data_IF_589838369074
#
_entry.id   IF_589838369074
#
_cell.length_a   1.000
_cell.length_b   1.000
_cell.length_c   1.000
_cell.angle_alpha   90.00
_cell.angle_beta   90.00
_cell.angle_gamma   90.00
#
_symmetry.space_group_name_H-M   'P 1'
#
loop_
_entity.id
_entity.type
_entity.pdbx_description
1 polymer ?
#
# COMPACT_ATOMS: atom_id res chain seq x y z
N UNK A 1 14.22 -16.45 -13.36
CA UNK A 1 12.89 -16.97 -13.48
C UNK A 1 12.19 -16.42 -12.29
N UNK A 2 10.54 -15.71 -12.62
CA UNK A 2 10.08 -15.01 -11.18
C UNK A 2 9.62 -16.44 -10.30
N UNK A 3 9.55 -16.06 -8.95
CA UNK A 3 8.78 -17.20 -8.14
C UNK A 3 7.64 -17.46 -8.51
N UNK A 4 7.20 -18.44 -7.47
CA UNK A 4 5.31 -18.93 -7.40
C UNK A 4 4.76 -18.41 -6.00
N UNK A 5 3.81 -17.45 -6.03
CA UNK A 5 3.07 -16.99 -4.79
C UNK A 5 3.12 -17.80 -4.05
N UNK A 6 3.44 -18.88 -3.80
CA UNK A 6 3.10 -19.95 -2.55
C UNK A 6 4.73 -19.56 -2.09
N UNK A 7 5.44 -19.07 -2.67
CA UNK A 7 6.99 -18.90 -1.77
C UNK A 7 6.71 -17.20 -1.10
N UNK A 8 5.91 -15.88 -1.35
CA UNK A 8 5.67 -14.63 -1.01
C UNK A 8 4.90 -14.34 -0.11
N UNK A 9 3.58 -15.17 -0.21
CA UNK A 9 2.58 -14.99 0.19
C UNK A 9 2.79 -15.03 1.80
N UNK A 10 1.61 -14.68 2.42
CA UNK A 10 1.30 -14.58 3.91
C UNK A 10 0.33 -15.39 3.77
N UNK A 11 0.84 -16.73 4.79
CA UNK A 11 -0.23 -17.77 4.35
C UNK A 11 -1.16 -17.25 6.12
N UNK A 12 -0.75 -16.74 6.95
CA UNK A 12 -1.57 -16.31 8.14
C UNK A 12 -2.57 -14.69 7.65
N UNK A 13 -3.46 -15.33 7.09
CA UNK A 13 -4.50 -14.11 6.78
C UNK A 13 -5.36 -14.17 7.92
N UNK A 14 -6.04 -12.13 8.23
CA UNK A 14 -6.57 -12.10 9.63
C UNK A 14 -7.95 -11.89 8.37
N UNK A 15 -8.86 -12.54 9.03
CA UNK A 15 -10.49 -12.55 7.89
C UNK A 15 -11.19 -12.29 9.19
N UNK A 16 -12.58 -11.76 8.49
CA UNK A 16 -13.57 -11.42 9.57
C UNK A 16 -14.95 -11.94 8.70
N UNK A 17 -16.22 -12.28 9.34
CA UNK A 17 -17.21 -12.99 9.11
C UNK A 17 -18.19 -11.36 8.47
N UNK A 18 -18.89 -11.98 7.21
CA UNK A 18 -19.50 -11.00 6.67
C UNK A 18 -20.28 -9.83 7.42
N UNK A 19 -20.96 -10.44 8.77
CA UNK A 19 -22.13 -10.35 9.28
C UNK A 19 -21.38 -9.69 10.55
N UNK A 20 -19.87 -9.29 11.22
CA UNK A 20 -19.36 -8.42 11.27
C UNK A 20 -19.35 -6.42 11.38
N UNK A 21 -19.88 -5.98 12.30
CA UNK A 21 -19.69 -4.41 11.99
C UNK A 21 -17.99 -4.04 11.39
N UNK A 22 -18.26 -2.58 10.54
CA UNK A 22 -17.04 -1.70 10.64
C UNK A 22 -16.31 -1.47 11.69
N UNK A 23 -16.71 -1.42 13.25
CA UNK A 23 -16.27 -0.98 14.11
C UNK A 23 -15.33 -2.68 14.36
N UNK A 24 -15.86 -3.85 14.35
CA UNK A 24 -14.95 -4.70 15.04
C UNK A 24 -13.80 -5.07 13.78
N UNK A 25 -14.07 -4.62 12.54
CA UNK A 25 -12.98 -4.65 11.44
C UNK A 25 -11.84 -3.97 11.58
N UNK A 26 -12.42 -2.12 11.98
CA UNK A 26 -11.01 -1.59 12.52
C UNK A 26 -10.56 -1.95 13.47
N UNK A 27 -11.30 -2.51 14.87
CA UNK A 27 -10.11 -3.12 15.95
C UNK A 27 -8.88 -3.79 15.46
N UNK A 28 -9.99 -5.20 14.51
CA UNK A 28 -9.19 -6.43 14.47
C UNK A 28 -7.74 -5.56 13.61
N UNK A 29 -8.07 -4.59 12.32
CA UNK A 29 -6.81 -4.06 11.50
C UNK A 29 -5.91 -3.43 12.55
N UNK A 30 -6.24 -2.32 13.47
CA UNK A 30 -5.43 -2.37 14.56
C UNK A 30 -4.63 -3.13 15.24
N UNK A 31 -5.38 -4.48 15.43
CA UNK A 31 -4.93 -5.20 16.93
C UNK A 31 -3.48 -5.87 16.23
N UNK A 32 -3.40 -5.96 14.60
CA UNK A 32 -2.81 -6.48 13.76
C UNK A 32 -1.68 -5.94 13.18
N UNK A 33 -1.86 -4.86 13.25
CA UNK A 33 -1.01 -3.65 12.55
C UNK A 33 -1.00 -3.92 11.20
N UNK A 34 -2.63 -3.72 10.28
CA UNK A 34 -2.72 -4.27 9.39
C UNK A 34 -3.74 -3.40 8.53
N UNK A 35 -3.75 -3.20 7.16
CA UNK A 35 -4.70 -2.27 6.22
C UNK A 35 -5.94 -3.00 5.85
N UNK A 36 -6.15 -4.29 6.34
CA UNK A 36 -7.13 -4.75 5.33
C UNK A 36 -7.40 -6.39 6.32
N UNK A 37 -8.85 -6.74 5.87
CA UNK A 37 -9.33 -8.24 6.32
C UNK A 37 -10.07 -8.58 5.03
N UNK A 38 -9.56 -9.69 4.99
CA UNK A 38 -10.81 -10.73 4.01
C UNK A 38 -11.87 -11.23 4.63
N UNK A 39 -12.72 -11.22 3.90
CA UNK A 39 -14.51 -11.32 4.54
C UNK A 39 -14.41 -12.98 3.81
N UNK A 40 -14.66 -13.85 4.92
CA UNK A 40 -15.12 -15.19 4.59
C UNK A 40 -16.13 -15.68 5.47
N UNK A 41 -16.72 -16.29 4.54
CA UNK A 41 -18.12 -16.55 5.03
C UNK A 41 -18.17 -18.53 4.70
N UNK A 42 -19.05 -19.19 5.34
CA UNK A 42 -18.64 -20.86 5.37
C UNK A 42 -16.95 -21.15 4.48
N UNK A 43 -15.90 -20.73 5.53
CA UNK A 43 -14.70 -21.02 4.56
C UNK A 43 -14.19 -20.80 2.81
N UNK A 44 -15.45 -19.72 2.54
CA UNK A 44 -15.40 -19.21 1.19
C UNK A 44 -14.67 -17.46 1.38
N UNK A 45 -13.74 -16.88 0.82
CA UNK A 45 -13.33 -16.16 0.86
C UNK A 45 -14.39 -14.98 -0.25
N UNK A 46 -15.07 -14.23 0.37
CA UNK A 46 -16.29 -13.47 -0.41
C UNK A 46 -16.21 -12.12 -0.51
N UNK A 47 -15.26 -11.63 -0.08
CA UNK A 47 -14.53 -10.24 -0.44
C UNK A 47 -13.54 -9.32 0.67
N UNK A 48 -12.84 -8.22 0.63
CA UNK A 48 -12.27 -7.51 1.19
C UNK A 48 -12.51 -6.21 1.45
N UNK A 49 -12.23 -5.84 2.64
CA UNK A 49 -12.07 -4.78 3.53
C UNK A 49 -11.28 -4.15 3.82
N UNK A 50 -10.77 -2.90 3.07
CA UNK A 50 -9.30 -2.10 3.51
C UNK A 50 -9.55 -0.83 4.23
N UNK A 51 -8.51 -0.52 4.87
CA UNK A 51 -8.63 1.01 5.73
C UNK A 51 -9.50 2.33 4.29
N UNK A 52 -9.27 2.30 2.68
CA UNK A 52 -9.68 3.00 2.06
C UNK A 52 -11.24 2.70 1.70
N UNK A 53 -11.54 1.63 1.90
CA UNK A 53 -12.64 1.38 1.91
C UNK A 53 -14.02 1.81 3.02
N UNK A 54 -13.23 1.62 4.39
CA UNK A 54 -13.44 2.83 5.70
C UNK A 54 -13.85 4.05 5.34
N UNK A 55 -12.68 4.52 4.78
CA UNK A 55 -12.60 5.77 4.71
C UNK A 55 -13.83 6.46 3.81
N UNK A 56 -13.71 5.82 2.83
CA UNK A 56 -14.60 6.10 1.52
C UNK A 56 -16.08 6.27 1.80
N UNK A 57 -16.46 4.92 2.39
CA UNK A 57 -17.60 4.72 2.60
C UNK A 57 -18.08 4.49 3.77
N UNK A 58 -17.66 4.86 4.88
CA UNK A 58 -17.94 5.20 6.14
C UNK A 58 -17.65 6.73 6.50
N UNK A 59 -16.57 6.94 6.75
CA UNK A 59 -16.45 8.48 7.29
C UNK A 59 -17.01 9.33 5.83
N UNK A 60 -16.16 9.30 4.91
CA UNK A 60 -17.29 10.58 4.09
C UNK A 60 -18.80 10.61 3.55
N UNK A 61 -19.29 9.42 4.15
CA UNK A 61 -20.86 8.81 4.16
C UNK A 61 -21.06 9.20 5.08
N UNK A 62 -20.75 9.42 6.19
CA UNK A 62 -21.26 9.98 7.66
C UNK A 62 -21.74 8.55 8.14
N UNK A 63 -21.53 7.06 7.85
CA UNK A 63 -21.98 6.20 8.79
C UNK A 63 -21.40 5.74 9.61
N UNK A 64 -22.61 4.86 10.40
CA UNK A 64 -22.06 4.26 11.47
C UNK A 64 -21.19 3.23 11.54
N UNK A 65 -20.18 3.02 12.34
CA UNK A 65 -19.00 2.03 12.08
C UNK A 65 -19.33 0.71 13.06
N UNK A 66 -20.56 1.16 14.50
CA UNK A 66 -21.54 0.22 15.61
C UNK A 66 -22.16 -0.52 14.49
N UNK A 67 -23.03 0.18 14.07
CA UNK A 67 -24.28 -0.31 12.62
C UNK A 67 -23.68 -1.45 11.76
N UNK A 68 -23.23 -0.44 10.92
CA UNK A 68 -22.84 -0.70 9.31
C UNK A 68 -22.24 -2.29 9.08
N UNK A 69 -22.86 -3.11 8.54
CA UNK A 69 -22.02 -4.55 8.63
C UNK A 69 -20.77 -4.69 7.30
N UNK A 70 -19.66 -5.00 7.46
CA UNK A 70 -18.71 -5.85 6.59
C UNK A 70 -19.17 -5.57 5.32
N UNK A 71 -20.12 -6.87 4.81
CA UNK A 71 -21.10 -7.26 3.83
C UNK A 71 -21.66 -5.67 3.03
N UNK A 72 -22.11 -4.83 4.04
CA UNK A 72 -22.42 -3.37 3.11
C UNK A 72 -21.36 -2.32 2.54
N UNK A 73 -19.87 -2.87 3.21
CA UNK A 73 -19.18 -2.16 2.68
C UNK A 73 -18.18 -2.49 2.41
N UNK A 74 -17.64 -3.96 2.49
CA UNK A 74 -16.50 -4.61 1.55
C UNK A 74 -16.48 -4.57 -0.38
N UNK A 75 -15.44 -4.47 -0.61
CA UNK A 75 -14.97 -5.00 -2.00
C UNK A 75 -15.31 -5.99 -2.25
N UNK A 76 -16.73 -6.61 -3.24
CA UNK A 76 -17.09 -7.57 -4.03
C UNK A 76 -17.07 -7.02 -5.93
N UNK A 77 -16.67 -8.17 -6.39
CA UNK A 77 -16.31 -9.14 -6.12
C UNK A 77 -14.74 -9.49 -6.08
N UNK A 78 -14.35 -10.43 -5.46
CA UNK A 78 -12.61 -10.70 -5.09
C UNK A 78 -12.01 -10.89 -6.72
N UNK A 79 -10.92 -10.41 -6.80
CA UNK A 79 -9.70 -10.46 -7.51
C UNK A 79 -8.98 -11.28 -6.80
N UNK A 80 -8.34 -12.98 -7.39
CA UNK A 80 -7.86 -14.20 -6.68
C UNK A 80 -6.77 -14.38 -7.57
N UNK A 81 -5.60 -15.45 -7.08
CA UNK A 81 -4.97 -16.11 -8.03
C UNK A 81 -4.51 -17.22 -7.41
N UNK A 82 -4.41 -18.15 -7.80
CA UNK A 82 -3.52 -19.40 -7.33
C UNK A 82 -2.49 -19.58 -6.60
N UNK A 83 -1.64 -20.05 -5.74
CA UNK A 83 -0.40 -20.37 -5.26
C UNK A 83 0.71 -20.63 -6.27
N UNK A 84 -0.30 -21.03 -7.23
CA UNK A 84 0.88 -21.52 -8.83
C UNK A 84 1.42 -20.52 -9.06
N UNK A 85 0.45 -19.01 -9.63
CA UNK A 85 0.72 -18.12 -9.89
C UNK A 85 2.21 -17.48 -9.97
N UNK A 86 2.97 -17.26 -11.13
CA UNK A 86 3.86 -16.34 -10.72
C UNK A 86 4.17 -14.73 -10.44
N UNK A 87 4.90 -14.34 -9.47
CA UNK A 87 5.05 -13.23 -8.76
C UNK A 87 4.69 -12.11 -9.91
N UNK A 88 4.97 -12.18 -11.19
CA UNK A 88 4.98 -11.16 -12.44
C UNK A 88 3.95 -10.87 -13.36
N UNK A 89 3.44 -12.49 -13.26
CA UNK A 89 1.61 -12.36 -13.34
C UNK A 89 0.77 -11.89 -12.68
N UNK A 90 0.71 -12.48 -11.43
CA UNK A 90 -0.03 -11.42 -10.11
C UNK A 90 0.41 -10.06 -10.03
N UNK A 91 1.39 -9.65 -10.47
CA UNK A 91 1.92 -8.18 -10.15
C UNK A 91 1.28 -7.70 -11.72
N UNK A 92 1.44 -8.13 -12.57
CA UNK A 92 0.87 -7.56 -13.87
C UNK A 92 -1.15 -7.39 -13.72
N UNK A 93 -1.56 -8.82 -13.01
CA UNK A 93 -2.65 -8.27 -12.60
C UNK A 93 -3.48 -7.10 -12.33
N UNK A 94 -2.47 -7.08 -10.84
CA UNK A 94 -2.95 -6.18 -9.75
C UNK A 94 -2.79 -4.71 -10.02
N UNK A 95 -1.66 -4.35 -11.06
CA UNK A 95 -1.78 -3.55 -12.08
C UNK A 95 -2.64 -3.03 -12.90
N UNK A 96 -3.30 -4.01 -13.63
CA UNK A 96 -4.61 -3.85 -14.71
C UNK A 96 -5.60 -3.74 -13.78
N UNK A 97 -5.97 -4.24 -12.58
CA UNK A 97 -7.18 -4.19 -11.85
C UNK A 97 -7.20 -2.94 -10.35
N UNK A 98 -5.96 -1.92 -10.97
CA UNK A 98 -5.39 -1.38 -10.04
C UNK A 98 -5.71 -1.72 -8.54
N UNK A 99 -5.15 -2.84 -7.74
CA UNK A 99 -5.53 -3.84 -6.52
C UNK A 99 -3.77 -3.15 -5.77
N UNK A 100 -3.94 -3.51 -4.65
CA UNK A 100 -2.67 -3.38 -4.17
C UNK A 100 -2.76 -4.87 -2.95
N UNK A 101 -3.55 -5.46 -2.71
CA UNK A 101 -3.57 -7.07 -2.52
C UNK A 101 -4.65 -7.68 -3.06
N UNK A 102 -3.89 -8.70 -3.32
CA UNK A 102 -4.73 -9.96 -3.88
C UNK A 102 -4.34 -11.48 -3.08
N UNK A 103 -5.68 -11.76 -2.60
CA UNK A 103 -6.05 -13.01 -1.86
C UNK A 103 -5.29 -14.42 -3.04
N UNK A 104 -5.06 -14.92 -2.26
CA UNK A 104 -4.43 -16.65 -2.76
C UNK A 104 -5.34 -17.78 -2.38
N UNK A 105 -6.15 -18.06 -3.70
CA UNK A 105 -7.25 -18.82 -3.49
C UNK A 105 -6.76 -20.37 -3.94
N UNK A 106 -7.30 -21.24 -3.37
CA UNK A 106 -6.81 -22.75 -3.72
C UNK A 106 -8.13 -23.60 -3.83
N UNK A 107 -8.71 -24.19 -4.27
CA UNK A 107 -9.72 -25.12 -4.66
C UNK A 107 -11.00 -24.21 -3.55
N UNK A 108 -10.92 -23.36 -3.67
CA UNK A 108 -12.20 -22.35 -3.10
C UNK A 108 -12.05 -21.62 -1.54
N UNK A 109 -10.92 -22.28 -1.42
CA UNK A 109 -10.43 -21.78 0.52
C UNK A 109 -9.43 -20.23 0.24
N UNK A 110 -9.01 -19.87 1.12
CA UNK A 110 -8.45 -19.13 1.23
C UNK A 110 -6.90 -18.93 1.85
N UNK A 111 -5.77 -19.29 1.33
CA UNK A 111 -4.68 -20.09 1.26
C UNK A 111 -3.66 -19.38 1.89
N UNK A 112 -3.62 -17.40 1.35
CA UNK A 112 -3.00 -16.68 1.34
C UNK A 112 -3.03 -15.10 0.73
N UNK A 113 -2.13 -14.39 1.39
CA UNK A 113 -2.24 -12.93 1.21
C UNK A 113 -1.13 -12.72 0.23
N UNK A 114 -0.94 -12.16 -0.73
CA UNK A 114 -0.01 -11.22 -1.31
C UNK A 114 -0.14 -9.75 -1.44
N UNK A 115 0.72 -8.59 -1.00
CA UNK A 115 0.82 -7.27 -1.41
C UNK A 115 1.44 -6.91 -2.21
N UNK A 116 1.07 -5.73 -3.43
CA UNK A 116 2.18 -5.29 -3.92
C UNK A 116 3.22 -5.02 -3.89
N UNK A 117 3.73 -4.52 -2.49
CA UNK A 117 5.13 -4.67 -1.73
C UNK A 117 5.89 -6.07 -1.91
N UNK A 118 5.12 -7.19 -1.64
CA UNK A 118 5.73 -8.51 -1.42
C UNK A 118 6.40 -8.59 -3.00
N UNK A 119 5.28 -8.71 -3.76
CA UNK A 119 5.69 -8.98 -5.25
C UNK A 119 6.14 -8.01 -6.27
N UNK A 120 6.87 -6.79 -5.47
CA UNK A 120 8.00 -5.75 -6.07
C UNK A 120 9.12 -5.96 -5.69
N UNK A 121 9.12 -6.74 -4.45
CA UNK A 121 10.40 -7.57 -4.10
C UNK A 121 11.08 -8.86 -3.90
N UNK A 122 10.27 -9.16 -4.70
CA UNK A 122 10.30 -10.79 -5.64
C UNK A 122 11.35 -10.29 -6.89
N UNK A 123 12.52 -11.35 -6.86
CA UNK A 123 13.70 -10.97 -7.53
C UNK A 123 12.98 -11.29 -9.34
N UNK A 124 13.11 -10.31 -10.25
CA UNK A 124 13.02 -10.15 -11.82
C UNK A 124 11.70 -9.71 -11.83
N UNK A 125 10.70 -8.88 -10.80
CA UNK A 125 9.34 -8.99 -11.32
C UNK A 125 9.43 -7.50 -11.56
N UNK A 126 10.20 -6.96 -11.51
CA UNK A 126 10.43 -5.17 -11.81
C UNK A 126 11.09 -5.37 -13.06
N UNK A 127 12.03 -6.23 -13.40
CA UNK A 127 12.33 -6.42 -15.25
C UNK A 127 11.04 -7.17 -15.76
N UNK A 128 10.81 -7.83 -15.30
CA UNK A 128 9.37 -8.39 -15.95
C UNK A 128 8.48 -7.37 -16.49
N UNK A 129 7.83 -6.99 -15.14
CA UNK A 129 6.96 -5.83 -15.46
C UNK A 129 7.85 -4.11 -16.93
N UNK A 130 8.61 -4.29 -16.65
CA UNK A 130 9.27 -2.84 -17.39
C UNK A 130 9.80 -3.55 -18.76
N UNK A 131 10.44 -4.60 -19.24
CA UNK A 131 9.30 -5.54 -20.36
C UNK A 131 8.33 -5.81 -21.16
N UNK A 132 7.14 -5.54 -19.98
CA UNK A 132 6.21 -5.79 -20.17
C UNK A 132 5.75 -4.30 -20.85
N UNK A 133 6.15 -3.30 -19.82
CA UNK A 133 5.50 -1.95 -20.47
C UNK A 133 6.17 -1.23 -21.49
N UNK A 134 7.42 -1.95 -22.22
CA UNK A 134 8.24 -1.36 -23.57
C UNK A 134 7.61 -2.45 -24.71
N UNK A 135 6.90 -3.67 -24.21
CA UNK A 135 5.88 -4.07 -25.73
C UNK A 135 4.66 -3.83 -25.66
N UNK A 136 4.44 -2.81 -25.26
CA UNK A 136 2.88 -2.24 -25.44
C UNK A 136 1.74 -2.33 -24.63
N UNK A 137 2.23 -3.22 -23.34
CA UNK A 137 1.33 -3.11 -22.27
C UNK A 137 0.51 -1.98 -22.32
N UNK A 138 -0.84 -2.13 -21.25
CA UNK A 138 -1.68 -0.94 -20.89
C UNK A 138 -1.08 0.41 -20.49
N UNK A 139 -1.38 1.73 -20.53
CA UNK A 139 -0.88 2.84 -19.90
C UNK A 139 -0.97 3.18 -18.93
N UNK A 140 -1.84 1.96 -17.95
CA UNK A 140 -1.30 1.96 -16.41
C UNK A 140 -0.03 1.41 -16.15
N UNK A 141 0.00 0.20 -16.62
CA UNK A 141 1.10 -1.01 -16.36
C UNK A 141 2.66 0.65 -16.32
N UNK A 142 2.24 1.24 -18.00
CA UNK A 142 3.85 1.88 -18.48
C UNK A 142 3.92 3.00 -16.81
N UNK A 143 2.66 3.51 -16.58
CA UNK A 143 2.51 4.82 -15.35
C UNK A 143 2.89 3.78 -14.41
N UNK A 144 2.73 2.91 -14.06
CA UNK A 144 2.83 2.56 -12.81
C UNK A 144 4.85 1.80 -13.22
N UNK A 145 5.38 1.58 -13.84
CA UNK A 145 6.71 0.81 -13.90
C UNK A 145 7.55 2.04 -13.99
N UNK A 146 7.19 3.21 -14.91
CA UNK A 146 7.35 4.60 -14.14
C UNK A 146 7.95 5.63 -13.42
N UNK A 147 6.79 5.21 -12.47
CA UNK A 147 6.79 5.76 -11.05
C UNK A 147 7.62 4.52 -9.95
N UNK A 148 7.97 3.55 -10.41
CA UNK A 148 9.24 2.84 -9.34
C UNK A 148 10.36 2.62 -10.38
N UNK A 149 10.62 3.00 -11.73
CA UNK A 149 11.81 2.87 -12.17
C UNK A 149 11.88 3.79 -13.02
N UNK A 150 13.09 4.81 -12.92
CA UNK A 150 13.50 5.31 -13.90
C UNK A 150 14.98 5.39 -14.66
N UNK A 151 14.92 4.36 -15.13
CA UNK A 151 16.58 4.17 -15.89
C UNK A 151 17.43 5.25 -16.55
N UNK A 152 16.93 6.62 -16.51
CA UNK A 152 17.95 7.52 -17.12
C UNK A 152 17.89 8.84 -15.78
N UNK A 153 17.39 8.48 -14.21
CA UNK A 153 17.73 9.12 -13.18
C UNK A 153 17.64 10.39 -13.31
N UNK A 154 16.84 11.39 -14.18
CA UNK A 154 16.89 12.79 -14.98
C UNK A 154 15.61 13.55 -14.08
N UNK A 155 14.77 12.85 -13.27
CA UNK A 155 13.62 13.36 -12.95
C UNK A 155 13.52 13.23 -11.51
N UNK A 156 14.54 13.21 -10.29
CA UNK A 156 14.38 12.65 -9.09
C UNK A 156 13.49 14.29 -8.09
N UNK A 157 12.28 14.52 -7.83
CA UNK A 157 12.40 14.63 -6.92
C UNK A 157 12.25 13.83 -5.44
N UNK A 158 13.14 14.42 -4.58
CA UNK A 158 13.94 13.21 -3.60
C UNK A 158 12.30 12.37 -2.18
N UNK A 159 12.14 11.78 -2.39
CA UNK A 159 11.22 11.16 -1.16
C UNK A 159 11.74 10.88 0.31
N UNK A 160 11.29 11.87 1.37
CA UNK A 160 11.94 10.82 2.45
C UNK A 160 12.21 9.62 3.11
N UNK A 161 10.92 9.41 3.12
CA UNK A 161 10.20 8.00 3.44
C UNK A 161 10.91 7.25 2.59
N UNK A 162 11.96 7.57 1.67
CA UNK A 162 12.67 6.30 0.85
C UNK A 162 13.95 6.13 0.46
N UNK A 163 14.24 6.63 1.43
CA UNK A 163 16.26 6.86 2.19
C UNK A 163 16.50 5.57 2.04
N UNK A 164 17.33 5.19 0.79
CA UNK A 164 18.32 3.73 1.48
C UNK A 164 19.41 4.55 1.12
N UNK A 165 20.27 4.35 2.43
CA UNK A 165 22.19 4.84 2.33
C UNK A 165 22.29 6.72 1.68
N UNK A 166 21.41 7.19 2.20
CA UNK A 166 21.47 8.83 2.30
C UNK A 166 21.23 9.54 0.60
N UNK A 167 20.65 8.51 -0.06
CA UNK A 167 20.02 9.71 -1.61
C UNK A 167 18.62 8.67 -1.71
N UNK A 168 17.98 9.57 -1.79
CA UNK A 168 16.22 9.47 -2.35
C UNK A 168 15.85 9.31 -3.84
N UNK A 169 15.29 8.18 -3.39
CA UNK A 169 14.56 7.80 -5.06
C UNK A 169 13.66 8.94 -4.67
N UNK A 170 13.55 9.40 -5.85
CA UNK A 170 12.60 10.23 -6.34
C UNK A 170 11.03 10.13 -5.87
N UNK A 171 10.11 10.97 -5.35
CA UNK A 171 8.73 10.90 -4.98
C UNK A 171 8.30 12.09 -6.51
N UNK A 172 7.67 11.21 -7.55
CA UNK A 172 7.18 11.70 -8.72
C UNK A 172 5.32 11.18 -8.19
N UNK A 173 4.93 13.03 -7.91
CA UNK A 173 3.83 13.83 -7.88
C UNK A 173 2.69 13.21 -7.14
N UNK A 174 1.64 15.07 -7.74
CA UNK A 174 0.70 15.37 -7.53
C UNK A 174 -0.60 14.44 -6.67
N UNK A 175 -0.16 13.06 -7.15
CA UNK A 175 -1.38 11.85 -6.55
C UNK A 175 -0.85 11.31 -5.32
N UNK A 176 0.02 11.70 -5.01
CA UNK A 176 0.94 10.93 -3.32
C UNK A 176 -0.28 11.30 -2.76
N UNK A 177 -0.69 10.84 -1.89
CA UNK A 177 -1.60 10.96 -0.53
C UNK A 177 -1.03 12.02 0.30
N UNK A 178 0.28 12.36 0.45
CA UNK A 178 0.78 13.29 1.27
C UNK A 178 1.33 14.84 0.50
N UNK A 179 0.94 15.13 -0.91
CA UNK A 179 1.46 16.09 -1.07
C UNK A 179 0.34 17.35 -1.61
N UNK A 180 0.91 18.30 -0.33
CA UNK A 180 -0.52 19.20 -0.29
C UNK A 180 0.63 20.77 -0.75
N UNK A 181 -0.31 21.66 -1.27
CA UNK A 181 0.44 22.59 -1.84
C UNK A 181 1.50 22.82 -2.46
N UNK A 182 1.82 22.00 -3.71
CA UNK A 182 3.00 21.78 -4.49
C UNK A 182 4.56 21.05 -3.51
N UNK A 183 4.30 20.73 -2.43
CA UNK A 183 4.90 20.10 -1.51
C UNK A 183 4.87 18.74 -1.26
N UNK A 184 5.61 18.03 -0.94
CA UNK A 184 5.24 16.23 -0.04
C UNK A 184 5.19 16.70 1.50
N UNK A 185 4.06 16.64 2.21
CA UNK A 185 4.00 17.05 3.69
C UNK A 185 5.00 16.35 4.40
N UNK A 186 5.96 15.46 4.53
CA UNK A 186 6.53 14.61 4.94
C UNK A 186 7.82 15.54 4.63
N UNK A 187 8.12 16.25 3.56
CA UNK A 187 9.41 17.46 3.53
C UNK A 187 8.77 18.41 4.32
N UNK A 188 8.27 18.53 4.27
CA UNK A 188 7.59 20.20 5.18
C UNK A 188 6.96 19.62 5.98
N UNK A 189 6.88 18.85 7.06
CA UNK A 189 7.24 18.74 8.23
C UNK A 189 8.61 18.35 9.04
N UNK A 190 9.23 17.64 8.16
CA UNK A 190 10.94 17.82 8.22
C UNK A 190 11.35 19.26 8.76
N UNK A 191 10.78 20.12 7.53
CA UNK A 191 11.48 21.63 7.27
C UNK A 191 11.44 22.19 8.64
N UNK A 192 9.53 21.78 9.13
CA UNK A 192 9.18 22.98 10.40
C UNK A 192 9.98 22.24 11.35
N UNK A 193 10.13 20.84 11.74
CA UNK A 193 11.16 20.07 12.88
C UNK A 193 12.72 20.93 13.37
N UNK A 194 12.97 21.18 11.59
CA UNK A 194 14.47 20.99 11.62
C UNK A 194 14.38 22.78 12.03
N UNK A 195 13.92 23.49 11.69
CA UNK A 195 13.99 24.95 12.39
C UNK A 195 13.12 25.13 13.76
N UNK A 196 12.42 24.72 14.40
CA UNK A 196 12.43 24.18 15.62
C UNK A 196 14.05 24.27 16.66
N UNK A 197 14.33 22.88 16.32
CA UNK A 197 15.48 22.16 16.61
C UNK A 197 17.02 23.50 16.99
N UNK A 198 16.49 24.42 15.56
CA UNK A 198 17.66 25.24 15.33
C UNK A 198 17.33 26.44 15.98
N UNK A 199 16.18 26.74 16.56
CA UNK A 199 15.72 27.98 17.65
C UNK A 199 15.93 27.66 19.13
N UNK A 200 15.84 25.88 19.23
CA UNK A 200 15.89 25.53 20.67
C UNK A 200 17.69 25.71 21.19
N UNK A 201 18.37 25.49 20.16
CA UNK A 201 19.85 25.70 20.09
C UNK A 201 20.41 27.46 20.18
N UNK A 202 19.50 27.93 19.53
CA UNK A 202 19.80 29.28 19.75
C UNK A 202 19.67 29.76 21.04
N UNK A 203 18.39 29.90 21.20
CA UNK A 203 18.11 30.20 22.75
C UNK A 203 19.08 29.47 23.72
N UNK A 204 19.08 28.09 23.79
CA UNK A 204 20.30 27.83 24.85
C UNK A 204 22.06 28.47 24.77
N UNK A 205 22.23 28.92 23.40
CA UNK A 205 23.77 29.34 23.77
C UNK A 205 23.95 31.23 24.08
N UNK A 206 22.10 31.58 23.84
CA UNK A 206 22.37 33.34 24.51
C UNK A 206 22.33 33.16 26.08
N UNK A 207 22.29 31.85 26.60
CA UNK A 207 21.85 31.83 28.20
C UNK A 207 23.35 31.42 28.96
N UNK A 208 24.33 31.60 28.11
CA UNK A 208 25.75 30.96 28.52
C UNK A 208 26.49 31.94 28.64
N UNK A 209 26.32 33.22 27.95
CA UNK A 209 26.86 34.43 27.78
C UNK A 209 26.92 35.61 29.35
N UNK A 210 25.88 35.40 29.95
CA UNK A 210 25.36 36.37 31.18
C UNK A 210 25.68 35.68 32.25
N UNK A 211 27.08 35.49 32.93
CA UNK A 211 27.75 35.48 34.35
C UNK A 211 29.35 35.99 34.37
#
# INVERSE_FOLDING_TARGET
MSQKLRKIMVEKVVTIAPKATIRQAAELMNLHEIGCVLVVDHEKPVGILTERDMLKRIICESRSSNTTKVIDTMTKPLVTASQETRAGDAAKLMFERNIKKLPVVENGRLVGLVTLTDLLRSPGVLDFLNKLALDGASKRLKNAVNLYYDPKGLHRKTCPLNMKDGFSTGCQNVKCMWWTDNECAVTKISRQLLTEETLETSEAEQVIVED
#
